data_IF_757298588517
#
_entry.id   IF_757298588517
#
_cell.length_a   1.000
_cell.length_b   1.000
_cell.length_c   1.000
_cell.angle_alpha   90.00
_cell.angle_beta   90.00
_cell.angle_gamma   90.00
#
_symmetry.space_group_name_H-M   'P 1'
#
loop_
_entity.id
_entity.type
_entity.pdbx_description
1 polymer ?
#
# COMPACT_ATOMS: atom_id res chain seq x y z
N UNK A 1 -6.70 12.56 -3.62
CA UNK A 1 -6.16 12.83 -2.40
C UNK A 1 -4.86 12.28 -1.89
N UNK A 2 -4.14 12.83 -0.93
CA UNK A 2 -2.79 12.21 -0.92
C UNK A 2 -2.68 11.73 0.68
N UNK A 3 -2.53 10.43 1.14
CA UNK A 3 -2.48 10.60 2.82
C UNK A 3 -1.72 9.47 2.84
N UNK A 4 -1.48 9.79 4.23
CA UNK A 4 -0.76 8.26 4.86
C UNK A 4 -1.60 7.57 5.69
N UNK A 5 -1.27 6.72 5.77
CA UNK A 5 -2.40 5.74 6.26
C UNK A 5 -0.84 4.69 6.85
N UNK A 6 -1.09 4.38 8.36
CA UNK A 6 -0.38 3.37 9.57
C UNK A 6 -1.07 2.80 10.00
N UNK A 7 -1.03 1.16 9.39
CA UNK A 7 -1.53 -0.31 9.92
C UNK A 7 -0.55 -0.63 11.14
N UNK A 8 -0.43 -1.13 12.19
CA UNK A 8 0.86 -1.16 13.02
C UNK A 8 1.62 -0.39 12.59
N UNK A 9 3.05 -0.93 12.65
CA UNK A 9 3.96 -0.61 12.08
C UNK A 9 4.63 -0.31 10.36
N UNK A 10 3.22 -0.66 9.64
CA UNK A 10 3.46 -0.50 8.27
C UNK A 10 2.94 0.45 8.29
N UNK A 11 3.62 1.45 7.06
CA UNK A 11 2.89 2.76 6.70
C UNK A 11 3.06 2.79 5.04
N UNK A 12 1.74 3.52 4.65
CA UNK A 12 0.98 3.39 3.45
C UNK A 12 0.90 4.38 2.87
N UNK A 13 1.70 5.09 1.51
CA UNK A 13 1.16 6.12 0.65
C UNK A 13 -0.27 5.73 -0.15
N UNK A 14 -1.36 6.50 0.42
CA UNK A 14 -2.30 6.42 -0.03
C UNK A 14 -2.62 7.70 -0.89
N UNK A 15 -2.67 7.63 -2.15
CA UNK A 15 -3.63 8.25 -3.54
C UNK A 15 -4.87 7.92 -3.77
N UNK A 16 -5.26 9.04 -4.37
CA UNK A 16 -6.42 9.12 -5.00
C UNK A 16 -7.21 9.27 -6.36
N UNK A 17 -6.87 8.95 -7.04
CA UNK A 17 -6.91 9.34 -8.93
C UNK A 17 -8.64 9.57 -9.13
N UNK A 18 -9.25 10.64 -9.82
CA UNK A 18 -10.97 10.66 -9.54
C UNK A 18 -10.80 10.07 -11.31
N UNK A 19 -11.90 9.87 -11.40
CA UNK A 19 -12.03 9.64 -12.58
C UNK A 19 -13.35 10.48 -13.01
N UNK A 20 -12.90 11.57 -14.09
CA UNK A 20 -13.56 12.85 -14.36
C UNK A 20 -14.44 11.90 -16.33
N UNK A 21 -15.97 12.61 -15.92
CA UNK A 21 -16.03 12.63 -17.17
C UNK A 21 -16.80 14.08 -17.78
N UNK A 22 -16.16 14.78 -19.03
CA UNK A 22 -16.62 15.72 -19.55
C UNK A 22 -18.02 16.39 -19.67
N UNK A 23 -19.08 15.56 -19.20
CA UNK A 23 -20.01 15.78 -19.01
C UNK A 23 -21.21 15.27 -17.77
N UNK A 24 -20.74 14.33 -17.14
CA UNK A 24 -20.95 13.92 -15.92
C UNK A 24 -19.83 14.43 -14.66
N UNK A 25 -19.01 15.11 -14.98
CA UNK A 25 -18.13 15.44 -13.94
C UNK A 25 -17.48 14.11 -13.02
N UNK A 26 -17.14 13.85 -12.28
CA UNK A 26 -16.65 13.19 -11.69
C UNK A 26 -17.64 11.73 -11.39
N UNK A 27 -17.45 10.85 -12.25
CA UNK A 27 -17.96 9.74 -11.79
C UNK A 27 -17.32 8.31 -11.66
N UNK A 28 -16.19 8.46 -10.58
CA UNK A 28 -15.72 7.50 -9.86
C UNK A 28 -14.26 7.77 -9.60
N UNK A 29 -13.50 7.11 -8.59
CA UNK A 29 -12.10 7.17 -8.58
C UNK A 29 -11.28 5.68 -8.62
N UNK A 30 -9.91 6.14 -8.45
CA UNK A 30 -8.90 4.86 -8.30
C UNK A 30 -8.38 5.06 -6.77
N UNK A 31 -8.46 4.52 -5.94
CA UNK A 31 -7.79 4.44 -4.91
C UNK A 31 -6.30 3.14 -4.81
N UNK A 32 -5.33 4.20 -4.70
CA UNK A 32 -4.26 3.51 -4.47
C UNK A 32 -3.64 3.34 -3.25
N UNK A 33 -3.20 2.39 -2.65
CA UNK A 33 -2.45 2.53 -1.03
C UNK A 33 -1.38 1.77 -1.74
N UNK A 34 -0.03 2.24 -1.20
CA UNK A 34 1.30 1.62 -1.59
C UNK A 34 1.67 1.10 -0.52
N UNK A 35 2.29 0.24 0.17
CA UNK A 35 2.86 -0.16 1.07
C UNK A 35 4.68 0.68 0.78
N UNK A 36 4.97 1.56 2.00
CA UNK A 36 6.36 2.17 1.89
C UNK A 36 7.35 1.09 2.43
N UNK A 37 7.06 0.26 3.27
CA UNK A 37 8.25 -0.66 3.81
C UNK A 37 7.98 -1.40 2.42
N UNK A 38 7.29 -1.91 2.43
CA UNK A 38 7.86 -2.87 1.27
C UNK A 38 8.19 -2.44 0.01
N UNK A 39 8.62 -1.12 -0.68
CA UNK A 39 9.12 -0.27 -1.31
C UNK A 39 10.30 -0.12 -1.20
N UNK A 40 10.87 -0.17 0.29
CA UNK A 40 11.94 0.07 0.37
C UNK A 40 12.92 -0.88 0.68
N UNK A 41 12.19 -2.02 1.39
CA UNK A 41 12.15 -3.45 2.19
C UNK A 41 13.01 -4.03 0.92
N UNK A 42 11.72 -4.10 -0.19
CA UNK A 42 11.85 -5.20 -0.76
C UNK A 42 11.93 -4.88 -2.50
N UNK A 43 11.26 -3.97 -2.93
CA UNK A 43 11.18 -3.11 -4.39
C UNK A 43 12.64 -2.65 -4.51
N UNK A 44 12.85 -1.49 -3.88
CA UNK A 44 14.22 -0.77 -4.12
C UNK A 44 15.56 -1.44 -3.88
N UNK A 45 15.74 -2.59 -3.81
CA UNK A 45 17.03 -3.34 -3.81
C UNK A 45 17.70 -3.49 -4.77
N UNK A 46 17.10 -3.37 -5.94
CA UNK A 46 17.54 -4.05 -7.82
C UNK A 46 16.83 -3.23 -8.67
N UNK A 47 17.33 -3.10 -9.42
CA UNK A 47 16.44 -2.86 -10.74
C UNK A 47 15.45 -4.02 -11.12
N UNK A 48 15.86 -4.84 -11.34
CA UNK A 48 15.25 -6.22 -11.71
C UNK A 48 13.86 -6.32 -10.93
N UNK A 49 13.47 -5.94 -9.71
CA UNK A 49 12.49 -6.02 -9.26
C UNK A 49 11.99 -4.71 -9.55
N UNK A 50 12.30 -3.53 -9.51
CA UNK A 50 11.95 -2.57 -9.46
C UNK A 50 11.11 -2.52 -10.61
N UNK A 51 11.18 -2.61 -11.90
CA UNK A 51 11.00 -3.27 -13.53
C UNK A 51 10.24 -4.33 -13.03
N UNK A 52 10.01 -5.35 -12.42
CA UNK A 52 8.78 -6.69 -11.97
C UNK A 52 7.69 -5.80 -11.68
N UNK A 53 8.07 -4.94 -10.83
CA UNK A 53 6.70 -4.40 -9.68
C UNK A 53 6.11 -3.74 -10.48
N UNK A 54 6.84 -2.48 -11.00
CA UNK A 54 6.01 -1.54 -12.25
C UNK A 54 5.42 -2.20 -13.35
N UNK A 55 6.24 -3.16 -14.10
CA UNK A 55 5.57 -4.10 -15.05
C UNK A 55 4.25 -5.07 -14.07
N UNK A 56 4.09 -5.47 -13.42
CA UNK A 56 2.66 -6.02 -12.32
C UNK A 56 1.58 -4.95 -12.15
N UNK A 57 2.47 -3.40 -11.60
CA UNK A 57 1.57 -2.57 -10.89
C UNK A 57 0.57 -1.97 -12.14
N UNK A 58 1.79 -2.06 -13.07
CA UNK A 58 0.68 -1.32 -14.46
C UNK A 58 -0.15 -2.18 -15.02
N UNK A 59 -0.70 -3.08 -14.46
CA UNK A 59 -1.27 -4.12 -15.51
C UNK A 59 -2.95 -3.63 -15.16
N UNK A 60 -3.75 -4.02 -16.49
CA UNK A 60 -4.94 -3.19 -16.47
C UNK A 60 -6.26 -4.64 -16.12
N UNK A 61 -5.15 -6.09 -15.93
CA UNK A 61 -6.25 -7.75 -15.56
C UNK A 61 -5.54 -8.36 -14.35
N UNK A 62 -5.99 -7.04 -13.05
CA UNK A 62 -4.92 -7.28 -12.06
C UNK A 62 -6.42 -8.39 -11.41
N UNK A 63 -6.06 -9.60 -11.08
CA UNK A 63 -6.93 -10.19 -10.20
C UNK A 63 -6.43 -10.17 -8.55
N UNK A 64 -6.90 -9.21 -7.84
CA UNK A 64 -7.02 -9.63 -6.58
C UNK A 64 -7.53 -10.43 -5.46
N UNK A 65 -6.04 -11.64 -5.17
CA UNK A 65 -6.65 -12.90 -4.74
C UNK A 65 -6.12 -12.58 -2.78
N UNK A 66 -6.04 -11.59 -2.42
CA UNK A 66 -5.99 -11.29 -0.74
C UNK A 66 -6.34 -9.81 -0.72
N UNK A 67 -7.12 -9.17 0.40
CA UNK A 67 -6.98 -7.85 1.08
C UNK A 67 -5.70 -7.40 1.53
N UNK A 68 -5.61 -6.33 1.06
CA UNK A 68 -4.90 -5.16 1.37
C UNK A 68 -3.39 -5.91 1.95
N UNK A 69 -3.39 -7.06 3.13
CA UNK A 69 -2.10 -7.45 3.26
C UNK A 69 -2.21 -8.72 3.81
N UNK A 70 -1.01 -9.50 2.67
CA UNK A 70 -0.92 -11.45 2.83
C UNK A 70 -1.21 -11.82 4.93
N UNK A 71 -1.76 -12.89 4.77
CA UNK A 71 -1.79 -13.38 6.65
C UNK A 71 -0.30 -12.96 7.07
N UNK A 72 0.58 -13.03 6.86
CA UNK A 72 2.33 -13.03 7.38
C UNK A 72 2.32 -11.47 7.11
N UNK A 73 2.17 -10.42 6.60
CA UNK A 73 1.79 -8.85 6.56
C UNK A 73 1.28 -8.21 7.80
N UNK A 74 -0.29 -9.04 7.43
CA UNK A 74 -0.74 -8.58 8.71
C UNK A 74 -0.58 -8.90 10.71
N UNK A 75 0.72 -10.41 10.23
CA UNK A 75 1.10 -10.39 11.66
C UNK A 75 2.20 -9.53 12.05
N UNK A 76 3.27 -9.52 11.17
CA UNK A 76 4.55 -8.64 10.60
C UNK A 76 4.16 -6.96 11.16
N UNK A 77 2.88 -6.51 10.77
CA UNK A 77 2.17 -5.30 10.94
C UNK A 77 1.93 -5.06 12.70
N UNK A 78 0.97 -6.09 12.87
CA UNK A 78 0.87 -6.30 14.71
C UNK A 78 2.22 -6.56 15.57
N UNK A 79 3.32 -7.68 15.00
CA UNK A 79 4.44 -7.70 15.99
C UNK A 79 5.07 -6.52 16.42
N UNK A 80 5.44 -5.48 14.91
CA UNK A 80 5.70 -3.99 15.20
C UNK A 80 5.21 -3.11 16.10
N UNK A 81 3.86 -3.51 16.92
CA UNK A 81 3.28 -2.61 18.07
C UNK A 81 4.31 -2.77 19.30
N UNK A 82 5.13 -1.82 19.11
CA UNK A 82 5.48 -1.87 20.82
C UNK A 82 4.19 -1.06 21.60
N UNK A 83 3.57 -1.77 22.50
CA UNK A 83 2.49 -1.56 23.65
C UNK A 83 3.60 0.12 24.09
N UNK A 84 2.26 1.13 23.98
CA UNK A 84 2.54 2.22 24.26
C UNK A 84 2.73 2.63 25.85
N UNK A 85 2.54 1.12 26.61
CA UNK A 85 1.89 0.97 28.31
C UNK A 85 3.46 0.08 28.63
N UNK A 86 4.30 -0.41 27.78
CA UNK A 86 5.22 -1.18 28.58
C UNK A 86 6.52 0.01 29.05
N UNK A 87 5.80 1.12 29.79
CA UNK A 87 6.69 1.80 30.73
C UNK A 87 5.97 1.28 31.90
N UNK A 88 6.57 -0.25 32.47
CA UNK A 88 5.78 -0.32 33.55
C UNK A 88 6.61 -1.62 34.12
N UNK A 89 7.96 -1.28 35.56
CA UNK A 89 8.55 -1.78 36.26
C UNK A 89 7.74 -1.64 37.30
#
# INVERSE_FOLDING_TARGET
MNYELNIGARKFKCTTIPIKRKEFGIVGAVCINIDANYITEEVLKDRQRIETWFQNFLRTDMQLDENILSKDEYAKALKGKRHFKDEGV
#
